data_IF_953822002328
#
_entry.id   IF_953822002328
#
_cell.length_a   1.000
_cell.length_b   1.000
_cell.length_c   1.000
_cell.angle_alpha   90.00
_cell.angle_beta   90.00
_cell.angle_gamma   90.00
#
_symmetry.space_group_name_H-M   'P 1'
#
loop_
_entity.id
_entity.type
_entity.pdbx_description
1 polymer ?
#
# COMPACT_ATOMS: atom_id res chain seq x y z
N UNK A 1 67.42 -32.65 -23.99
CA UNK A 1 66.78 -32.92 -24.97
C UNK A 1 65.04 -32.57 -25.49
N UNK A 2 65.09 -31.19 -25.96
CA UNK A 2 64.69 -30.96 -27.32
C UNK A 2 63.69 -32.04 -27.37
N UNK A 3 62.07 -31.27 -27.28
CA UNK A 3 61.35 -31.80 -28.43
C UNK A 3 60.69 -29.93 -29.14
N UNK A 4 61.26 -30.21 -30.54
CA UNK A 4 60.86 -29.12 -31.66
C UNK A 4 59.73 -28.41 -32.06
N UNK A 5 59.26 -27.89 -31.70
CA UNK A 5 57.92 -27.10 -32.64
C UNK A 5 57.16 -27.84 -33.39
N UNK A 6 56.02 -27.58 -33.57
CA UNK A 6 55.23 -27.38 -34.78
C UNK A 6 54.24 -25.60 -34.60
N UNK A 7 55.18 -25.21 -35.26
CA UNK A 7 54.00 -23.74 -35.89
C UNK A 7 53.63 -24.00 -37.30
N UNK A 8 52.33 -24.25 -37.49
CA UNK A 8 51.33 -23.06 -38.87
C UNK A 8 50.60 -22.52 -38.36
N UNK A 9 50.09 -21.89 -39.15
CA UNK A 9 50.53 -19.82 -38.83
C UNK A 9 49.07 -19.62 -39.10
N UNK A 10 48.95 -17.72 -38.27
CA UNK A 10 47.77 -16.64 -39.16
C UNK A 10 46.53 -16.56 -39.20
N UNK A 11 45.95 -15.67 -38.47
CA UNK A 11 45.05 -14.65 -39.03
C UNK A 11 45.28 -13.26 -37.68
N UNK A 12 45.85 -12.53 -37.77
CA UNK A 12 46.00 -10.87 -37.36
C UNK A 12 44.60 -10.41 -38.34
N UNK A 13 43.68 -9.88 -37.07
CA UNK A 13 42.80 -9.06 -37.91
C UNK A 13 42.73 -8.20 -36.87
N UNK A 14 43.25 -6.80 -36.92
CA UNK A 14 43.32 -5.55 -35.71
C UNK A 14 42.25 -4.82 -35.59
N UNK A 15 41.56 -4.89 -34.55
CA UNK A 15 40.67 -3.84 -33.84
C UNK A 15 40.49 -3.96 -32.39
N UNK A 16 41.37 -2.41 -32.50
CA UNK A 16 41.63 -1.89 -31.39
C UNK A 16 39.83 -1.60 -30.29
N UNK A 17 39.33 -2.26 -29.55
CA UNK A 17 38.72 -1.88 -28.97
C UNK A 17 39.00 -1.12 -27.86
N UNK A 18 38.67 0.60 -27.96
CA UNK A 18 39.40 1.54 -27.20
C UNK A 18 37.86 1.12 -26.17
N UNK A 19 38.75 1.21 -24.67
CA UNK A 19 37.32 1.15 -23.63
C UNK A 19 36.53 2.31 -23.77
N UNK A 20 35.77 2.25 -23.71
CA UNK A 20 34.07 2.95 -23.72
C UNK A 20 33.70 2.84 -22.10
N UNK A 21 33.63 3.93 -21.45
CA UNK A 21 33.19 3.63 -20.22
C UNK A 21 31.97 3.35 -20.41
N UNK A 22 31.14 2.38 -18.90
CA UNK A 22 29.81 2.27 -19.45
C UNK A 22 28.43 3.18 -18.80
N UNK A 23 29.21 4.32 -18.76
CA UNK A 23 28.09 5.26 -18.56
C UNK A 23 27.92 6.43 -19.99
N UNK A 24 28.22 6.17 -20.86
CA UNK A 24 27.81 6.73 -22.26
C UNK A 24 26.05 5.84 -22.57
N UNK A 25 26.29 4.84 -22.25
CA UNK A 25 24.50 3.89 -22.53
C UNK A 25 23.62 4.52 -21.96
N UNK A 26 23.81 5.00 -20.93
CA UNK A 26 22.23 5.25 -20.25
C UNK A 26 21.17 6.31 -20.09
N UNK A 27 21.94 7.39 -21.48
CA UNK A 27 21.21 8.32 -21.95
C UNK A 27 20.17 8.27 -22.99
N UNK A 28 20.02 7.04 -23.31
CA UNK A 28 19.51 6.68 -24.61
C UNK A 28 18.10 5.93 -24.26
N UNK A 29 17.46 6.14 -23.62
CA UNK A 29 15.84 5.63 -23.77
C UNK A 29 15.19 6.55 -23.06
N UNK A 30 15.06 7.84 -24.01
CA UNK A 30 13.78 8.71 -23.73
C UNK A 30 13.55 8.97 -25.11
N UNK A 31 13.12 8.16 -25.59
CA UNK A 31 12.26 8.37 -27.02
C UNK A 31 10.56 8.11 -27.07
N UNK A 32 9.71 8.82 -26.38
CA UNK A 32 8.72 9.56 -27.44
C UNK A 32 8.46 10.94 -26.70
N UNK A 33 9.41 12.20 -26.73
CA UNK A 33 9.02 13.53 -27.40
C UNK A 33 8.35 14.64 -26.14
N UNK A 34 9.13 14.61 -25.04
CA UNK A 34 9.30 15.39 -24.22
C UNK A 34 9.95 14.93 -23.34
N UNK A 35 11.13 15.50 -22.94
CA UNK A 35 11.68 15.75 -21.21
C UNK A 35 11.04 16.03 -20.43
N UNK A 36 10.08 15.51 -19.74
CA UNK A 36 9.28 15.69 -18.37
C UNK A 36 9.77 16.42 -17.91
N UNK A 37 9.40 18.03 -18.09
CA UNK A 37 9.79 19.10 -17.14
C UNK A 37 9.18 18.99 -16.03
N UNK A 38 9.81 18.82 -14.74
CA UNK A 38 9.15 18.86 -13.07
C UNK A 38 8.36 20.38 -13.08
N UNK A 39 7.10 20.08 -12.63
CA UNK A 39 6.68 20.98 -12.65
C UNK A 39 6.50 22.30 -11.30
N UNK A 40 8.01 22.76 -11.08
CA UNK A 40 8.13 23.97 -9.85
C UNK A 40 7.09 24.74 -10.02
N UNK A 41 6.49 25.36 -11.23
CA UNK A 41 5.96 26.22 -10.96
C UNK A 41 4.75 26.03 -10.39
N UNK A 42 4.11 24.66 -10.13
CA UNK A 42 2.81 24.83 -9.77
C UNK A 42 3.12 24.18 -7.91
N UNK A 43 4.55 24.15 -7.76
CA UNK A 43 4.98 23.80 -6.02
C UNK A 43 4.51 25.06 -5.24
N UNK A 44 4.22 24.54 -4.33
CA UNK A 44 3.72 25.68 -3.04
C UNK A 44 4.90 26.78 -3.21
N UNK A 45 5.25 28.13 -3.23
CA UNK A 45 6.24 29.08 -2.94
C UNK A 45 6.83 28.16 -1.43
N UNK A 46 6.45 28.40 -0.49
CA UNK A 46 6.38 27.98 0.89
C UNK A 46 8.32 26.97 0.74
N UNK A 47 7.33 25.49 0.06
CA UNK A 47 7.80 24.52 0.23
C UNK A 47 9.25 24.93 -1.30
N UNK A 48 9.28 25.88 -2.35
CA UNK A 48 10.81 26.03 -3.22
C UNK A 48 11.24 26.85 -2.22
N UNK A 49 10.83 28.11 -1.96
CA UNK A 49 11.87 28.80 -1.17
C UNK A 49 12.70 27.74 0.00
N UNK A 50 11.65 26.87 0.75
CA UNK A 50 12.97 26.07 1.46
C UNK A 50 13.66 24.93 1.00
N UNK A 51 13.45 24.51 -0.11
CA UNK A 51 14.61 23.73 -0.83
C UNK A 51 15.72 24.79 -1.34
N UNK A 52 15.17 25.34 -2.06
CA UNK A 52 16.40 26.94 -2.19
C UNK A 52 17.53 27.41 -1.37
N UNK A 53 16.96 26.79 0.06
CA UNK A 53 17.38 27.61 1.06
C UNK A 53 18.86 26.22 1.43
N UNK A 54 18.19 24.99 0.82
CA UNK A 54 18.95 24.32 1.22
C UNK A 54 18.11 23.07 2.73
N UNK A 55 17.57 23.91 2.89
CA UNK A 55 16.40 23.08 4.13
C UNK A 55 15.96 21.96 3.80
N UNK A 56 15.59 21.11 4.90
CA UNK A 56 14.40 19.93 4.35
C UNK A 56 13.59 20.31 4.65
N UNK A 57 11.98 19.53 3.34
CA UNK A 57 10.76 20.16 3.55
C UNK A 57 10.47 19.23 4.31
N UNK A 58 9.03 19.88 4.99
CA UNK A 58 8.24 19.26 6.04
C UNK A 58 7.64 18.37 5.41
N UNK A 59 7.08 17.63 6.23
CA UNK A 59 6.34 15.72 5.19
C UNK A 59 5.44 16.22 4.49
N UNK A 60 4.62 17.02 5.08
CA UNK A 60 3.59 17.96 4.04
C UNK A 60 3.85 18.59 2.98
N UNK A 61 4.96 19.12 2.96
CA UNK A 61 5.64 19.57 1.85
C UNK A 61 6.12 18.88 0.59
N UNK A 62 6.87 17.71 1.30
CA UNK A 62 7.19 16.47 0.60
C UNK A 62 6.39 15.71 0.35
N UNK A 63 5.48 15.19 0.41
CA UNK A 63 4.18 14.88 -0.42
C UNK A 63 3.23 15.92 -1.03
N UNK A 64 3.25 16.91 -1.29
CA UNK A 64 2.77 17.62 -1.96
C UNK A 64 3.50 17.82 -3.24
N UNK A 65 4.75 18.15 -2.97
CA UNK A 65 5.66 17.73 -4.22
C UNK A 65 5.36 16.74 -4.97
N UNK A 66 5.13 15.50 -4.36
CA UNK A 66 5.10 14.20 -4.95
C UNK A 66 4.11 14.38 -5.54
N UNK A 67 2.74 14.94 -5.06
CA UNK A 67 1.69 14.63 -5.63
C UNK A 67 1.55 15.25 -7.10
N UNK A 68 1.92 16.67 -6.55
CA UNK A 68 2.01 17.40 -7.94
C UNK A 68 2.87 17.05 -8.66
N UNK A 69 3.89 16.64 -9.41
CA UNK A 69 5.07 15.82 -9.66
C UNK A 69 3.97 14.82 -10.50
N UNK A 70 3.48 14.15 -9.57
CA UNK A 70 2.71 12.70 -9.98
C UNK A 70 1.27 12.62 -10.92
N UNK A 71 0.87 13.89 -10.50
CA UNK A 71 -0.13 14.29 -11.17
C UNK A 71 -0.33 14.76 -12.56
N UNK A 72 1.17 16.14 -12.57
CA UNK A 72 1.52 16.12 -14.02
C UNK A 72 2.16 14.67 -14.85
N UNK A 73 2.52 14.22 -14.40
CA UNK A 73 3.21 12.88 -14.87
C UNK A 73 2.30 11.71 -15.47
N UNK A 74 1.25 12.01 -14.51
CA UNK A 74 0.31 11.19 -15.31
C UNK A 74 -0.93 11.67 -16.51
N UNK A 75 -1.32 12.55 -16.51
CA UNK A 75 -1.64 13.23 -17.42
C UNK A 75 -0.49 12.95 -19.23
N UNK A 76 0.61 12.98 -18.54
CA UNK A 76 1.17 12.96 -20.00
C UNK A 76 1.73 11.76 -20.29
N UNK A 77 2.03 10.73 -19.17
CA UNK A 77 2.59 9.55 -19.26
C UNK A 77 0.89 8.41 -18.36
N UNK A 78 -0.04 8.33 -18.76
CA UNK A 78 -0.86 7.18 -17.91
C UNK A 78 -0.11 6.16 -17.05
N UNK A 79 0.97 4.96 -17.71
CA UNK A 79 1.05 4.63 -16.67
C UNK A 79 3.34 4.56 -16.97
N UNK A 80 3.54 5.28 -15.85
CA UNK A 80 4.93 5.48 -15.89
C UNK A 80 5.54 4.52 -15.18
N UNK A 81 6.77 4.09 -16.34
CA UNK A 81 7.44 3.11 -15.68
C UNK A 81 8.69 3.36 -14.60
N UNK A 82 8.91 2.52 -13.99
CA UNK A 82 10.37 2.87 -12.80
C UNK A 82 11.62 3.73 -13.15
N UNK A 83 11.89 3.22 -14.23
CA UNK A 83 13.10 3.94 -14.35
C UNK A 83 12.60 5.08 -15.09
N UNK A 84 11.60 5.91 -15.50
CA UNK A 84 10.92 7.32 -15.92
C UNK A 84 10.72 7.76 -14.46
N UNK A 85 10.20 7.21 -13.56
CA UNK A 85 10.28 7.85 -11.69
C UNK A 85 12.12 7.83 -11.33
N UNK A 86 12.74 7.21 -11.68
CA UNK A 86 13.87 7.29 -11.71
C UNK A 86 14.92 8.49 -12.00
N UNK A 87 14.52 8.83 -13.25
CA UNK A 87 15.06 9.70 -13.91
C UNK A 87 14.58 11.03 -13.31
N UNK A 88 13.36 11.60 -12.77
CA UNK A 88 12.67 12.23 -12.31
C UNK A 88 13.38 12.40 -10.76
N UNK A 89 13.31 11.67 -9.73
CA UNK A 89 14.40 11.45 -8.94
C UNK A 89 15.33 12.31 -8.71
N UNK A 90 16.18 11.66 -9.52
CA UNK A 90 17.62 11.73 -9.84
C UNK A 90 17.47 13.66 -10.13
N UNK A 91 16.42 13.85 -11.11
CA UNK A 91 16.53 15.51 -11.17
C UNK A 91 15.96 16.39 -9.78
N UNK A 92 15.60 16.16 -9.52
CA UNK A 92 14.74 17.02 -8.40
C UNK A 92 16.07 16.60 -7.53
N UNK A 93 16.08 15.50 -6.68
CA UNK A 93 17.59 15.61 -5.81
C UNK A 93 19.02 15.73 -6.58
N UNK A 94 18.81 16.11 -7.95
CA UNK A 94 20.32 16.98 -8.35
C UNK A 94 19.87 18.53 -8.51
N UNK A 95 19.00 18.84 -8.20
CA UNK A 95 18.70 20.36 -8.55
C UNK A 95 18.51 20.95 -6.58
N UNK A 96 18.22 19.69 -6.09
CA UNK A 96 18.15 19.96 -4.36
C UNK A 96 18.79 19.05 -3.62
N UNK A 97 19.97 18.58 -3.66
CA UNK A 97 20.63 17.88 -3.03
C UNK A 97 20.80 17.52 -1.56
N UNK A 98 21.05 19.00 -1.00
CA UNK A 98 21.34 19.26 0.37
C UNK A 98 19.46 18.89 1.10
N UNK A 99 18.35 19.59 0.45
CA UNK A 99 17.13 19.44 0.84
C UNK A 99 16.63 17.73 0.76
N UNK A 100 17.35 17.03 -0.29
CA UNK A 100 16.41 16.02 -0.28
C UNK A 100 17.01 14.99 0.03
N UNK A 101 18.52 15.27 0.84
CA UNK A 101 19.29 13.83 1.36
C UNK A 101 19.08 13.33 2.50
N UNK A 102 19.43 12.08 2.95
CA UNK A 102 18.56 11.88 4.39
C UNK A 102 19.89 11.86 5.28
N UNK A 103 19.78 12.38 6.49
CA UNK A 103 20.51 12.16 7.92
C UNK A 103 20.00 11.69 8.54
N UNK A 104 20.62 11.01 9.66
CA UNK A 104 21.18 11.19 10.93
C UNK A 104 21.66 11.07 11.93
N UNK A 105 21.41 12.22 12.93
CA UNK A 105 22.15 13.31 13.27
C UNK A 105 23.28 14.08 12.34
N UNK A 106 23.94 14.19 12.65
CA UNK A 106 25.57 15.10 11.53
C UNK A 106 25.67 14.10 10.16
N UNK A 107 25.24 12.66 10.03
CA UNK A 107 25.91 11.94 8.91
C UNK A 107 24.86 11.73 7.71
N UNK A 108 25.18 11.76 6.93
CA UNK A 108 24.32 11.58 5.46
C UNK A 108 24.72 10.01 5.24
N UNK A 109 23.31 9.83 5.63
CA UNK A 109 23.10 8.05 4.99
C UNK A 109 22.79 7.52 3.75
N UNK A 110 22.19 8.49 2.82
CA UNK A 110 21.71 8.68 1.40
C UNK A 110 21.36 9.52 0.67
N UNK A 111 21.86 9.79 -0.93
CA UNK A 111 21.59 10.61 -1.34
C UNK A 111 19.81 11.40 -1.47
N UNK A 112 18.78 10.77 -0.76
CA UNK A 112 17.87 11.50 -1.07
C UNK A 112 16.87 10.43 -2.16
N UNK A 113 17.44 10.14 -3.47
CA UNK A 113 17.01 9.77 -4.33
C UNK A 113 16.39 8.26 -4.54
N UNK A 114 16.77 7.22 -3.89
CA UNK A 114 15.74 6.16 -3.43
C UNK A 114 14.22 6.30 -2.23
N UNK A 115 14.67 7.38 -1.30
CA UNK A 115 13.85 7.78 -0.55
C UNK A 115 12.55 8.48 -1.30
N UNK A 116 12.96 9.44 -2.32
CA UNK A 116 11.95 10.19 -3.45
C UNK A 116 11.56 8.97 -4.37
N UNK A 117 11.93 8.13 -4.98
CA UNK A 117 11.46 7.30 -5.60
C UNK A 117 10.97 6.68 -5.38
N UNK A 118 11.10 5.93 -4.13
CA UNK A 118 9.79 5.15 -3.45
C UNK A 118 8.60 5.99 -3.39
N UNK A 119 8.87 6.88 -3.22
CA UNK A 119 7.32 7.87 -3.03
C UNK A 119 6.27 8.29 -4.16
N UNK A 120 7.13 8.05 -5.33
CA UNK A 120 7.02 8.67 -6.48
C UNK A 120 6.08 7.04 -6.83
N UNK A 121 6.65 6.03 -6.54
CA UNK A 121 6.28 4.81 -7.23
C UNK A 121 5.15 4.22 -6.45
N UNK A 122 5.18 4.37 -5.06
CA UNK A 122 3.47 4.34 -3.86
C UNK A 122 3.00 5.32 -4.50
N UNK A 123 2.65 6.81 -4.85
CA UNK A 123 1.98 7.52 -4.86
C UNK A 123 1.20 6.95 -6.57
N UNK A 124 2.13 6.87 -7.39
CA UNK A 124 1.42 6.45 -8.79
C UNK A 124 0.47 4.97 -8.45
N UNK A 125 0.86 3.92 -7.51
CA UNK A 125 0.39 2.96 -7.11
C UNK A 125 -1.03 3.50 -6.66
N UNK A 126 -1.00 4.38 -5.55
CA UNK A 126 -2.36 4.56 -4.72
C UNK A 126 -3.15 5.54 -5.97
N UNK A 127 -2.84 6.03 -6.81
CA UNK A 127 -3.52 6.56 -8.32
C UNK A 127 -4.33 5.89 -9.09
N UNK A 128 -3.61 5.12 -9.33
CA UNK A 128 -4.11 4.03 -10.10
C UNK A 128 -5.21 3.01 -8.99
N UNK A 129 -5.50 2.43 -7.77
CA UNK A 129 -5.76 2.04 -7.07
C UNK A 129 -7.47 3.15 -6.37
N UNK A 130 -7.14 4.03 -6.56
CA UNK A 130 -8.33 4.72 -6.44
C UNK A 130 -9.21 5.24 -7.58
N UNK A 131 -8.40 5.22 -8.86
CA UNK A 131 -9.40 5.04 -9.45
C UNK A 131 -10.00 3.74 -9.92
N UNK A 132 -9.46 2.59 -9.63
CA UNK A 132 -9.92 1.39 -9.76
C UNK A 132 -11.65 1.31 -8.84
N UNK A 133 -11.24 1.85 -7.37
CA UNK A 133 -12.19 1.85 -6.35
C UNK A 133 -13.28 3.14 -6.25
N UNK A 134 -13.37 3.94 -7.02
CA UNK A 134 -14.17 4.58 -7.51
C UNK A 134 -15.02 4.59 -8.51
N UNK A 135 -14.35 4.00 -9.56
CA UNK A 135 -15.33 3.09 -10.42
C UNK A 135 -16.36 1.97 -9.54
N UNK A 136 -16.04 1.31 -8.83
CA UNK A 136 -16.90 0.44 -8.14
C UNK A 136 -17.70 0.87 -6.85
N UNK A 137 -17.27 2.15 -6.53
CA UNK A 137 -17.99 2.86 -5.67
C UNK A 137 -19.14 3.66 -6.31
N UNK A 138 -18.88 4.15 -7.37
CA UNK A 138 -20.27 5.22 -8.01
C UNK A 138 -21.16 4.93 -8.65
N UNK A 139 -20.75 3.22 -9.41
CA UNK A 139 -21.79 2.02 -9.91
C UNK A 139 -23.10 1.98 -8.86
N UNK A 140 -23.17 2.23 -7.87
CA UNK A 140 -23.91 2.39 -6.23
C UNK A 140 -24.72 2.91 -5.84
N UNK A 141 -24.61 4.27 -6.89
CA UNK A 141 -25.66 5.75 -6.14
C UNK A 141 -26.05 6.49 -7.74
N UNK A 142 -27.03 5.40 -8.72
CA UNK A 142 -27.68 6.08 -9.43
C UNK A 142 -28.99 5.07 -9.83
N UNK A 143 -29.87 5.23 -9.27
CA UNK A 143 -31.58 5.13 -9.70
C UNK A 143 -32.42 5.42 -8.23
N UNK A 144 -33.02 6.60 -8.42
CA UNK A 144 -34.65 6.33 -7.42
C UNK A 144 -35.41 5.32 -8.17
N UNK A 145 -36.01 4.49 -7.18
CA UNK A 145 -36.72 3.75 -6.92
C UNK A 145 -36.97 2.13 -6.40
N UNK A 146 -37.66 2.60 -5.38
CA UNK A 146 -37.92 1.15 -4.68
C UNK A 146 -36.74 0.57 -3.77
N UNK A 147 -36.52 0.93 -2.39
CA UNK A 147 -36.17 0.19 -1.39
C UNK A 147 -36.48 -1.39 -1.07
N UNK A 148 -35.74 -2.19 -1.88
CA UNK A 148 -35.49 -3.98 -1.49
C UNK A 148 -34.49 -3.47 -0.64
N UNK A 149 -33.95 -4.53 0.58
CA UNK A 149 -32.94 -4.91 1.43
C UNK A 149 -31.81 -4.65 0.44
N UNK A 150 -31.25 -3.89 0.68
CA UNK A 150 -29.88 -3.35 0.49
C UNK A 150 -28.63 -4.44 0.55
N UNK A 151 -28.72 -5.29 -0.41
CA UNK A 151 -27.71 -6.19 -0.45
C UNK A 151 -26.51 -5.70 -0.31
N UNK A 152 -25.80 -5.67 0.92
CA UNK A 152 -24.48 -4.80 1.25
C UNK A 152 -23.68 -5.50 0.96
N UNK A 153 -22.52 -5.84 -0.08
CA UNK A 153 -21.52 -6.41 -0.19
C UNK A 153 -20.95 -7.31 0.50
N UNK A 154 -20.82 -8.28 0.40
CA UNK A 154 -20.14 -9.46 1.75
C UNK A 154 -18.91 -8.50 2.16
N UNK A 155 -18.28 -7.45 1.43
CA UNK A 155 -16.81 -7.44 1.35
C UNK A 155 -16.79 -6.32 2.80
N UNK A 156 -17.94 -5.46 2.83
CA UNK A 156 -18.48 -4.34 3.80
C UNK A 156 -18.54 -4.90 5.20
N UNK A 157 -18.38 -5.71 5.58
CA UNK A 157 -18.08 -6.35 7.05
C UNK A 157 -16.98 -6.21 7.68
N UNK A 158 -16.28 -5.01 8.27
CA UNK A 158 -15.53 -4.82 8.98
C UNK A 158 -15.78 -4.67 10.39
N UNK A 159 -15.53 -5.84 11.22
CA UNK A 159 -15.84 -5.35 12.61
C UNK A 159 -16.99 -6.49 13.02
N UNK A 160 -17.78 -6.62 14.25
CA UNK A 160 -18.30 -7.36 15.16
C UNK A 160 -20.19 -6.47 14.88
N UNK A 161 -20.50 -7.18 13.35
CA UNK A 161 -21.76 -6.78 13.00
C UNK A 161 -22.65 -7.45 14.01
N UNK A 162 -22.66 -8.15 14.54
CA UNK A 162 -24.05 -8.61 15.48
C UNK A 162 -23.67 -8.45 17.22
N UNK A 163 -23.81 -7.11 17.59
CA UNK A 163 -24.00 -6.51 18.70
C UNK A 163 -24.54 -7.54 19.25
N UNK A 164 -25.73 -7.64 19.54
CA UNK A 164 -26.29 -8.39 20.43
C UNK A 164 -27.20 -9.70 19.39
N UNK A 165 -26.68 -10.65 19.54
CA UNK A 165 -27.91 -11.45 18.56
C UNK A 165 -28.96 -11.88 19.40
N UNK A 166 -30.16 -12.00 18.23
CA UNK A 166 -30.92 -12.81 18.61
C UNK A 166 -31.48 -13.65 19.00
N UNK A 167 -32.40 -13.97 20.45
CA UNK A 167 -33.27 -15.17 20.65
C UNK A 167 -33.79 -16.01 19.91
N UNK A 168 -33.68 -17.38 19.68
CA UNK A 168 -34.14 -18.14 18.92
C UNK A 168 -35.72 -17.54 19.06
N UNK A 169 -36.50 -17.82 18.35
CA UNK A 169 -38.06 -17.63 18.00
C UNK A 169 -39.51 -18.23 19.14
N UNK A 170 -38.66 -19.27 19.65
CA UNK A 170 -39.18 -20.50 20.91
C UNK A 170 -38.97 -20.09 22.15
N UNK A 171 -37.58 -19.36 22.23
CA UNK A 171 -36.96 -19.59 23.58
C UNK A 171 -37.56 -18.91 24.71
N UNK A 172 -38.64 -18.92 26.04
CA UNK A 172 -38.47 -17.72 27.10
C UNK A 172 -37.39 -17.77 27.60
N UNK A 173 -37.30 -16.37 28.21
CA UNK A 173 -35.92 -16.50 29.39
C UNK A 173 -35.62 -17.77 30.42
N UNK A 174 -36.37 -17.81 30.98
CA UNK A 174 -36.37 -19.21 31.79
C UNK A 174 -35.60 -19.91 31.15
N UNK A 175 -36.25 -20.84 30.20
CA UNK A 175 -35.99 -21.72 29.03
C UNK A 175 -34.59 -21.67 28.96
N UNK A 176 -34.17 -20.44 28.47
CA UNK A 176 -32.47 -20.67 28.27
C UNK A 176 -31.40 -20.14 29.59
N UNK A 177 -31.61 -19.80 31.00
CA UNK A 177 -31.43 -19.93 32.25
C UNK A 177 -31.08 -21.69 32.25
N UNK A 178 -32.22 -22.23 32.35
CA UNK A 178 -31.74 -23.79 32.43
C UNK A 178 -31.11 -24.50 31.34
N UNK A 179 -31.18 -23.66 29.83
CA UNK A 179 -29.69 -24.39 29.24
C UNK A 179 -28.20 -24.14 29.28
N UNK A 180 -28.35 -22.86 30.14
CA UNK A 180 -26.72 -22.21 30.52
C UNK A 180 -26.47 -23.50 32.12
N UNK A 181 -27.57 -23.41 32.63
CA UNK A 181 -27.27 -24.56 33.86
C UNK A 181 -26.37 -25.87 33.29
N UNK A 182 -27.55 -27.10 32.51
CA UNK A 182 -27.37 -28.03 31.85
C UNK A 182 -25.74 -27.96 31.22
N UNK A 183 -25.39 -26.69 30.64
CA UNK A 183 -24.21 -26.11 29.99
C UNK A 183 -22.66 -26.69 30.75
N UNK A 184 -22.92 -25.93 31.77
CA UNK A 184 -22.33 -25.62 32.92
C UNK A 184 -22.10 -27.30 33.81
N UNK A 185 -23.30 -27.74 33.82
CA UNK A 185 -23.39 -29.43 33.98
C UNK A 185 -22.75 -30.49 33.23
N UNK A 186 -23.20 -30.69 31.85
CA UNK A 186 -22.22 -31.05 31.23
C UNK A 186 -20.70 -30.69 31.03
N UNK A 187 -20.48 -29.11 30.84
CA UNK A 187 -18.74 -29.31 31.15
C UNK A 187 -18.29 -30.25 32.14
N UNK A 188 -18.83 -30.86 33.64
CA UNK A 188 -18.36 -30.92 34.53
C UNK A 188 -18.42 -32.42 34.43
N UNK A 189 -18.83 -33.05 33.51
CA UNK A 189 -18.69 -34.60 33.05
C UNK A 189 -17.55 -34.89 32.23
N UNK A 190 -16.64 -36.01 33.25
CA UNK A 190 -15.78 -36.76 32.35
C UNK A 190 -15.87 -37.52 30.92
N UNK A 191 -17.44 -37.88 30.51
CA UNK A 191 -17.93 -38.28 29.64
C UNK A 191 -19.00 -37.59 28.69
N UNK A 192 -18.44 -36.05 28.51
CA UNK A 192 -18.56 -34.72 27.63
C UNK A 192 -19.08 -35.77 26.47
N UNK A 193 -20.76 -35.20 26.05
CA UNK A 193 -20.72 -35.26 24.54
C UNK A 193 -20.46 -33.70 23.63
N UNK A 194 -19.58 -34.10 23.22
CA UNK A 194 -19.07 -32.62 22.61
C UNK A 194 -20.71 -32.38 21.75
N UNK A 195 -21.20 -32.96 20.37
CA UNK A 195 -21.82 -32.23 19.81
C UNK A 195 -23.34 -31.87 20.76
N UNK A 196 -23.81 -32.55 21.71
CA UNK A 196 -25.01 -31.65 22.99
C UNK A 196 -24.60 -29.91 23.80
N UNK A 197 -23.05 -30.44 23.74
CA UNK A 197 -21.88 -28.95 24.49
C UNK A 197 -22.21 -27.72 22.94
N UNK A 198 -21.68 -28.54 21.76
CA UNK A 198 -21.64 -27.58 20.97
C UNK A 198 -23.10 -26.67 20.63
N UNK A 199 -24.43 -27.35 20.53
CA UNK A 199 -25.42 -27.03 20.29
C UNK A 199 -25.75 -26.41 21.48
N UNK A 200 -25.64 -26.97 22.99
CA UNK A 200 -25.83 -25.68 24.03
C UNK A 200 -24.94 -24.47 24.20
N UNK A 201 -23.89 -24.19 23.53
CA UNK A 201 -23.17 -23.36 23.19
C UNK A 201 -23.38 -21.98 22.41
N UNK A 202 -24.21 -22.63 21.35
CA UNK A 202 -24.99 -21.68 20.78
C UNK A 202 -26.52 -21.35 20.78
N UNK A 203 -26.74 -22.18 21.46
CA UNK A 203 -28.29 -21.88 21.96
C UNK A 203 -28.12 -20.51 23.38
N UNK A 204 -26.80 -20.69 24.38
CA UNK A 204 -26.51 -19.48 25.54
C UNK A 204 -25.77 -18.45 24.62
N UNK A 205 -25.55 -18.51 23.19
CA UNK A 205 -24.43 -17.51 23.12
C UNK A 205 -25.23 -15.82 23.48
N UNK A 206 -26.83 -15.64 23.14
CA UNK A 206 -27.15 -14.77 23.29
C UNK A 206 -27.31 -14.37 24.32
N UNK A 207 -27.70 -15.27 25.46
CA UNK A 207 -27.39 -14.48 27.12
C UNK A 207 -26.20 -14.11 27.15
N UNK A 208 -25.24 -15.02 26.97
CA UNK A 208 -24.00 -14.59 27.59
C UNK A 208 -23.19 -13.66 26.63
N UNK A 209 -24.11 -12.66 25.58
CA UNK A 209 -23.77 -11.70 24.93
C UNK A 209 -24.17 -10.53 26.05
N UNK A 210 -25.62 -11.03 25.96
CA UNK A 210 -26.87 -9.83 27.05
C UNK A 210 -25.60 -9.63 27.87
N UNK A 211 -25.38 -10.63 29.03
CA UNK A 211 -24.75 -10.24 29.91
C UNK A 211 -23.15 -9.80 29.75
N UNK A 212 -22.48 -9.68 28.90
CA UNK A 212 -21.20 -8.83 28.66
C UNK A 212 -21.56 -7.62 28.61
N UNK A 213 -22.84 -7.55 27.25
CA UNK A 213 -23.42 -5.93 27.25
C UNK A 213 -23.55 -5.29 28.11
N UNK A 214 -24.54 -6.32 29.35
CA UNK A 214 -24.97 -5.37 30.83
C UNK A 214 -23.89 -4.97 31.34
N UNK A 215 -23.09 -5.73 31.79
CA UNK A 215 -21.67 -5.83 32.65
C UNK A 215 -20.63 -4.82 31.92
N UNK A 216 -20.72 -4.20 30.85
CA UNK A 216 -19.95 -2.91 29.92
C UNK A 216 -20.62 -1.61 29.97
N UNK A 217 -21.82 -1.49 30.89
CA UNK A 217 -22.30 -0.10 31.03
C UNK A 217 -22.84 0.35 32.53
N UNK A 218 -22.09 -0.72 33.53
CA UNK A 218 -21.81 -0.24 34.67
C UNK A 218 -20.16 0.42 35.12
N UNK A 219 -19.68 0.64 34.17
CA UNK A 219 -18.29 1.33 34.53
C UNK A 219 -18.41 2.88 33.50
#
# INVERSE_FOLDING_TARGET
>A
QTWREQQIPTRIAPYGISAGSPLENCVQVISRNSAFEIPYSKIPRSAVTRLERGERPTPAERRQIVRIVVAELLETVPAPRKSQLELIAKEIVGKYPRSFSDYIGDSVIGGGHSSLLCQLIARVHNCRWVSSTQLKRSLSTESTIEKGPEKVSATDKYGFTDYQPNFPERESPQTEIVKSATLVEEWKMETRNASVVDSLMDNTYPLQRLDINKKLLWY
#
